data_IF_668516501112
#
_entry.id   IF_668516501112
#
_cell.length_a   1.000
_cell.length_b   1.000
_cell.length_c   1.000
_cell.angle_alpha   90.00
_cell.angle_beta   90.00
_cell.angle_gamma   90.00
#
_symmetry.space_group_name_H-M   'P 1'
#
loop_
_entity.id
_entity.type
_entity.pdbx_description
1 polymer ?
#
# COMPACT_ATOMS: atom_id res chain seq x y z
N UNK A 1 72.79 19.82 -1.71
CA UNK A 1 73.46 20.17 -0.56
C UNK A 1 72.39 20.47 0.54
N UNK A 2 72.95 20.45 1.49
CA UNK A 2 72.14 20.81 2.84
C UNK A 2 70.63 21.05 3.06
N UNK A 3 69.73 20.15 3.95
CA UNK A 3 69.97 19.64 5.18
C UNK A 3 69.52 20.75 5.96
N UNK A 4 68.54 20.43 6.96
CA UNK A 4 68.11 20.73 8.51
C UNK A 4 66.91 21.20 8.50
N UNK A 5 66.56 20.80 9.59
CA UNK A 5 66.13 19.84 10.62
C UNK A 5 64.83 19.10 11.32
N UNK A 6 64.49 18.46 11.98
CA UNK A 6 63.64 17.37 12.77
C UNK A 6 63.28 18.59 13.72
N UNK A 7 61.94 18.50 14.84
CA UNK A 7 62.31 17.99 15.50
C UNK A 7 60.31 17.73 16.13
N UNK A 8 60.45 16.72 16.55
CA UNK A 8 58.88 15.46 17.07
C UNK A 8 58.45 16.72 18.35
N UNK A 9 56.57 16.24 18.55
CA UNK A 9 55.85 15.87 19.46
C UNK A 9 54.98 15.71 19.19
N UNK A 10 54.45 14.54 19.63
CA UNK A 10 53.15 13.46 19.97
C UNK A 10 51.93 14.15 20.27
N UNK A 11 50.49 14.20 20.05
CA UNK A 11 49.61 13.89 21.12
C UNK A 11 47.76 13.56 19.98
N UNK A 12 47.47 12.65 21.04
CA UNK A 12 46.32 11.52 20.08
C UNK A 12 44.76 12.26 20.41
N UNK A 13 43.97 12.96 19.30
CA UNK A 13 41.98 12.93 19.49
C UNK A 13 41.64 14.16 19.90
N UNK A 14 41.44 14.88 19.31
CA UNK A 14 39.45 14.74 19.71
C UNK A 14 38.69 14.85 18.85
N UNK A 15 37.39 14.35 18.30
CA UNK A 15 36.00 14.62 17.20
C UNK A 15 36.19 16.06 16.60
N UNK A 16 36.17 15.65 15.20
CA UNK A 16 35.45 16.88 14.08
C UNK A 16 34.22 16.27 13.72
N UNK A 17 33.60 16.97 14.32
CA UNK A 17 31.93 17.84 13.22
C UNK A 17 31.56 17.22 12.30
N UNK A 18 31.01 16.60 12.34
CA UNK A 18 30.03 16.54 10.45
C UNK A 18 29.41 17.29 9.92
N UNK A 19 30.12 18.16 9.03
CA UNK A 19 29.50 19.38 8.56
C UNK A 19 28.25 18.92 7.86
N UNK A 20 27.13 19.65 7.76
CA UNK A 20 25.98 19.36 6.90
C UNK A 20 26.48 19.79 5.73
N UNK A 21 24.94 18.48 4.69
CA UNK A 21 25.11 18.55 3.55
C UNK A 21 23.85 19.09 2.92
N UNK A 22 24.13 19.84 1.92
CA UNK A 22 23.34 21.12 1.14
C UNK A 22 23.13 20.50 0.15
N UNK A 23 21.57 20.06 -0.17
CA UNK A 23 21.14 19.46 -1.37
C UNK A 23 20.65 20.56 -2.80
N UNK A 24 21.37 20.46 -3.50
CA UNK A 24 21.30 21.00 -4.80
C UNK A 24 19.95 21.05 -5.17
N UNK A 25 19.09 21.81 -5.77
CA UNK A 25 17.83 22.14 -6.31
C UNK A 25 18.31 21.61 -7.88
N UNK A 26 18.01 20.19 -8.61
CA UNK A 26 17.59 20.21 -10.01
C UNK A 26 17.83 18.53 -10.15
N UNK A 27 17.10 17.82 -10.19
CA UNK A 27 16.68 16.33 -10.26
C UNK A 27 15.55 16.01 -10.73
N UNK A 28 14.23 16.88 -10.65
CA UNK A 28 12.84 16.32 -10.88
C UNK A 28 12.57 15.90 -12.73
N UNK A 29 13.45 17.11 -13.60
CA UNK A 29 13.18 17.06 -14.72
C UNK A 29 13.29 14.86 -15.48
N UNK A 30 14.16 13.86 -14.49
CA UNK A 30 14.22 12.40 -15.34
C UNK A 30 13.97 11.53 -14.86
N UNK A 31 12.79 12.05 -13.74
CA UNK A 31 11.84 10.49 -12.97
C UNK A 31 10.70 10.04 -13.83
N UNK A 32 10.27 11.48 -14.77
CA UNK A 32 9.03 11.31 -15.62
C UNK A 32 8.83 10.33 -16.75
N UNK A 33 9.75 9.67 -17.42
CA UNK A 33 10.12 9.27 -18.54
C UNK A 33 10.28 7.36 -18.23
N UNK A 34 10.12 7.14 -17.21
CA UNK A 34 10.58 5.52 -16.63
C UNK A 34 8.80 4.82 -16.65
N UNK A 35 8.00 5.47 -16.26
CA UNK A 35 6.58 4.98 -16.03
C UNK A 35 5.95 4.22 -17.04
N UNK A 36 6.64 2.74 -17.80
CA UNK A 36 6.29 2.12 -18.27
C UNK A 36 6.29 1.25 -17.00
N UNK A 37 5.70 0.54 -15.54
CA UNK A 37 6.21 0.19 -14.66
C UNK A 37 5.37 -1.85 -15.49
N UNK A 38 6.75 -1.87 -16.35
CA UNK A 38 6.52 -3.17 -16.36
C UNK A 38 7.57 -3.68 -15.25
N UNK A 39 6.68 -4.55 -14.01
CA UNK A 39 7.42 -4.88 -13.01
C UNK A 39 7.83 -6.02 -13.77
N UNK A 40 9.57 -6.51 -13.53
CA UNK A 40 10.27 -7.44 -13.47
C UNK A 40 9.85 -8.25 -13.01
N UNK A 41 9.06 -10.05 -13.40
CA UNK A 41 9.18 -10.93 -12.42
C UNK A 41 10.09 -11.25 -11.86
N UNK A 42 10.24 -11.04 -10.84
CA UNK A 42 11.30 -11.77 -9.77
C UNK A 42 11.94 -13.16 -10.65
N UNK A 43 12.82 -13.29 -11.18
CA UNK A 43 13.79 -14.36 -12.38
C UNK A 43 13.97 -15.70 -10.69
N UNK A 44 14.16 -14.71 -9.93
CA UNK A 44 14.49 -16.30 -8.70
C UNK A 44 13.19 -16.40 -8.32
N UNK A 45 13.53 -18.25 -8.52
CA UNK A 45 12.54 -18.82 -7.64
C UNK A 45 13.17 -19.87 -7.12
N UNK A 46 12.59 -19.87 -5.88
CA UNK A 46 12.48 -20.76 -4.31
C UNK A 46 12.99 -22.64 -5.11
N UNK A 47 14.04 -22.93 -4.94
CA UNK A 47 14.64 -24.29 -5.03
C UNK A 47 13.50 -25.45 -5.28
N UNK A 48 13.44 -26.66 -5.63
CA UNK A 48 12.23 -27.32 -5.49
C UNK A 48 12.44 -28.22 -4.44
N UNK A 49 13.45 -28.35 -3.80
CA UNK A 49 13.75 -29.54 -2.41
C UNK A 49 13.64 -28.39 -0.98
N UNK A 50 13.50 -27.28 -1.35
CA UNK A 50 13.33 -25.53 -0.07
C UNK A 50 11.57 -26.02 -0.28
N UNK A 51 10.95 -25.89 -1.27
CA UNK A 51 9.66 -25.88 -1.10
C UNK A 51 9.00 -27.35 -0.50
N UNK A 52 9.60 -28.41 -1.01
CA UNK A 52 9.08 -30.01 -0.52
C UNK A 52 9.84 -29.62 0.83
N UNK A 53 10.66 -29.00 1.71
CA UNK A 53 10.79 -29.09 2.78
C UNK A 53 10.05 -28.59 3.78
N UNK A 54 9.26 -27.50 3.36
CA UNK A 54 7.85 -26.50 4.15
C UNK A 54 6.82 -27.33 3.66
N UNK A 55 6.02 -27.94 2.25
CA UNK A 55 4.74 -28.65 2.02
C UNK A 55 5.05 -30.21 2.98
N UNK A 56 6.08 -30.49 3.27
CA UNK A 56 5.88 -32.13 3.83
C UNK A 56 5.09 -32.20 4.98
N UNK A 57 4.45 -31.26 5.77
CA UNK A 57 3.52 -30.63 7.02
C UNK A 57 2.22 -30.32 6.25
N UNK A 58 1.76 -30.33 5.46
CA UNK A 58 0.48 -30.16 5.04
C UNK A 58 -0.34 -30.95 4.58
N UNK A 59 -1.53 -31.15 4.54
CA UNK A 59 -2.85 -32.05 3.87
C UNK A 59 -1.88 -32.54 2.36
N UNK A 60 -1.67 -33.93 2.14
CA UNK A 60 -1.77 -34.33 0.73
C UNK A 60 -2.23 -33.40 -0.21
N UNK A 61 -3.56 -33.47 -0.85
CA UNK A 61 -3.86 -32.70 -1.64
C UNK A 61 -3.00 -31.64 -2.22
N UNK A 62 -2.92 -30.23 -1.24
CA UNK A 62 -1.85 -29.34 -1.36
C UNK A 62 -0.61 -29.54 -1.54
N UNK A 63 0.13 -31.09 -0.76
CA UNK A 63 1.09 -31.23 -1.37
C UNK A 63 1.07 -31.63 -2.57
N UNK A 64 0.08 -32.33 -3.67
CA UNK A 64 0.02 -32.98 -4.79
C UNK A 64 0.09 -31.65 -6.13
N UNK A 65 -0.82 -30.66 -5.62
CA UNK A 65 -1.02 -29.92 -5.62
C UNK A 65 0.67 -28.55 -6.59
N UNK A 66 1.14 -28.77 -5.41
CA UNK A 66 2.33 -28.27 -5.25
C UNK A 66 3.19 -28.94 -6.10
N UNK A 67 3.28 -29.82 -6.21
CA UNK A 67 4.31 -30.79 -6.82
C UNK A 67 3.75 -30.64 -8.80
N UNK A 68 2.44 -30.65 -8.53
CA UNK A 68 1.72 -30.09 -10.26
C UNK A 68 2.42 -28.87 -10.62
N UNK A 69 2.16 -27.53 -9.79
CA UNK A 69 2.63 -26.47 -9.94
C UNK A 69 3.76 -25.95 -10.07
N UNK A 70 4.72 -26.86 -9.33
CA UNK A 70 6.10 -26.75 -9.76
C UNK A 70 6.76 -27.01 -11.29
N UNK A 71 5.91 -28.41 -11.27
CA UNK A 71 6.27 -29.47 -12.66
C UNK A 71 5.12 -28.46 -14.29
N UNK A 72 4.53 -27.52 -13.98
CA UNK A 72 4.23 -26.97 -14.83
C UNK A 72 4.92 -25.82 -15.19
N UNK A 73 5.22 -24.78 -14.06
CA UNK A 73 5.20 -23.23 -14.13
C UNK A 73 6.84 -23.23 -13.53
N UNK A 74 7.87 -24.29 -12.57
CA UNK A 74 8.51 -24.12 -11.95
C UNK A 74 8.51 -23.75 -10.55
N UNK A 75 9.89 -23.20 -9.85
CA UNK A 75 9.56 -22.94 -8.68
C UNK A 75 8.77 -21.44 -8.17
N UNK A 76 8.21 -21.86 -7.09
CA UNK A 76 7.53 -20.47 -6.49
C UNK A 76 8.05 -19.46 -6.60
N UNK A 77 8.26 -18.03 -6.41
CA UNK A 77 8.60 -17.00 -5.80
C UNK A 77 8.40 -16.68 -4.53
N UNK A 78 7.89 -17.36 -3.75
CA UNK A 78 6.87 -16.87 -2.37
C UNK A 78 6.84 -18.27 -1.87
N UNK A 79 7.67 -18.47 -0.83
CA UNK A 79 7.02 -19.83 -0.02
C UNK A 79 7.07 -19.44 1.34
N UNK A 80 6.34 -19.61 2.38
CA UNK A 80 6.24 -19.72 3.78
C UNK A 80 5.13 -21.18 4.71
N UNK A 81 5.14 -21.14 5.91
CA UNK A 81 4.32 -21.83 6.59
C UNK A 81 3.40 -22.33 5.73
N UNK A 82 2.66 -21.53 5.12
CA UNK A 82 0.91 -21.70 4.84
C UNK A 82 0.59 -21.26 3.53
N UNK A 83 1.37 -20.94 2.45
CA UNK A 83 1.23 -20.84 1.25
C UNK A 83 2.61 -20.92 0.26
N UNK A 84 2.14 -20.52 -0.54
CA UNK A 84 3.16 -20.98 -1.90
C UNK A 84 2.52 -20.02 -2.75
N UNK A 85 3.25 -19.01 -3.81
CA UNK A 85 3.02 -17.45 -4.65
C UNK A 85 4.01 -17.93 -5.81
N UNK A 86 2.92 -18.32 -6.92
CA UNK A 86 3.97 -17.85 -8.27
C UNK A 86 2.99 -16.48 -9.12
N UNK A 87 3.96 -15.83 -9.82
CA UNK A 87 3.05 -14.23 -10.31
C UNK A 87 3.78 -14.58 -11.81
N UNK A 88 2.77 -14.19 -12.23
CA UNK A 88 3.48 -14.40 -13.95
C UNK A 88 3.29 -15.05 -14.41
N UNK A 89 2.96 -16.70 -13.84
CA UNK A 89 2.87 -17.55 -14.61
C UNK A 89 1.95 -17.73 -15.65
N UNK A 90 2.10 -18.36 -16.85
CA UNK A 90 1.16 -19.00 -17.91
C UNK A 90 0.60 -17.75 -18.26
N UNK A 91 -0.90 -17.62 -18.63
CA UNK A 91 -1.85 -16.34 -18.21
C UNK A 91 -2.48 -15.58 -17.08
N UNK A 92 -1.80 -16.58 -15.88
CA UNK A 92 -2.08 -16.13 -14.38
C UNK A 92 -1.48 -14.99 -14.21
N UNK A 93 -1.87 -13.73 -13.27
CA UNK A 93 -1.32 -13.14 -13.04
C UNK A 93 -0.83 -13.42 -11.00
N UNK A 94 -1.09 -14.26 -10.78
CA UNK A 94 -1.01 -14.79 -9.64
C UNK A 94 -1.36 -16.74 -9.51
N UNK A 95 -0.86 -17.53 -9.25
CA UNK A 95 -1.15 -18.66 -8.76
C UNK A 95 -1.25 -18.75 -7.03
N UNK A 96 -1.79 -18.94 -6.16
CA UNK A 96 -2.08 -19.14 -4.80
C UNK A 96 -2.01 -20.30 -4.46
N UNK A 97 -1.32 -21.32 -3.84
CA UNK A 97 -1.29 -22.12 -3.68
C UNK A 97 -1.50 -22.38 -1.79
N UNK A 98 -2.67 -22.78 -0.94
CA UNK A 98 -2.33 -22.71 0.47
C UNK A 98 -2.47 -24.05 1.46
N UNK A 99 -2.06 -24.11 2.62
CA UNK A 99 -2.11 -24.92 3.58
C UNK A 99 -3.45 -25.28 4.28
N UNK A 100 -4.45 -24.41 4.41
CA UNK A 100 -5.46 -24.41 4.48
C UNK A 100 -6.41 -25.18 3.44
N UNK A 101 -6.92 -26.17 3.53
CA UNK A 101 -8.38 -26.81 2.87
C UNK A 101 -9.51 -26.19 3.34
N UNK A 102 -10.17 -25.76 2.48
CA UNK A 102 -11.54 -25.05 2.48
C UNK A 102 -12.95 -26.54 1.81
N UNK A 103 -13.66 -26.78 2.48
CA UNK A 103 -14.74 -27.18 1.78
C UNK A 103 -15.62 -26.75 1.13
N UNK A 104 -15.78 -27.49 -0.19
CA UNK A 104 -16.87 -26.65 -1.20
C UNK A 104 -17.63 -27.52 -2.03
N UNK A 105 -19.10 -27.31 -1.90
CA UNK A 105 -20.02 -28.44 -2.49
C UNK A 105 -20.21 -28.68 -3.96
N UNK A 106 -19.44 -27.78 -5.12
CA UNK A 106 -20.20 -27.35 -6.25
C UNK A 106 -18.65 -27.84 -7.16
N UNK A 107 -18.59 -28.33 -7.83
CA UNK A 107 -20.60 -29.04 -8.87
C UNK A 107 -20.70 -30.27 -7.57
N UNK A 108 -19.68 -30.77 -6.78
CA UNK A 108 -19.61 -31.92 -6.08
C UNK A 108 -18.98 -31.69 -4.52
N UNK A 109 -18.88 -32.26 -3.72
CA UNK A 109 -17.92 -31.80 -2.82
C UNK A 109 -16.47 -32.34 -2.90
N UNK A 110 -15.82 -31.31 -2.23
CA UNK A 110 -14.31 -31.31 -2.66
C UNK A 110 -13.33 -30.28 -1.50
N UNK A 111 -12.07 -29.78 -1.50
CA UNK A 111 -11.36 -29.12 -0.73
C UNK A 111 -10.60 -28.26 -1.59
N UNK A 112 -10.59 -26.90 -1.18
CA UNK A 112 -10.26 -25.80 -1.72
C UNK A 112 -8.76 -25.27 -1.56
N UNK A 113 -7.80 -25.25 -2.15
CA UNK A 113 -6.58 -25.02 -2.01
C UNK A 113 -5.87 -23.94 -2.92
N UNK A 114 -6.28 -24.47 -3.96
CA UNK A 114 -5.88 -23.49 -5.58
C UNK A 114 -6.41 -22.52 -5.70
N UNK A 115 -5.64 -21.52 -5.49
CA UNK A 115 -6.28 -20.33 -6.31
C UNK A 115 -5.47 -19.85 -7.54
N UNK A 116 -6.31 -18.97 -8.63
CA UNK A 116 -5.68 -18.97 -9.88
C UNK A 116 -6.53 -17.38 -9.44
N UNK A 117 -5.61 -16.20 -10.28
CA UNK A 117 -6.07 -15.32 -10.33
C UNK A 117 -5.53 -14.42 -11.60
N UNK A 118 -6.60 -13.89 -12.18
CA UNK A 118 -6.60 -13.47 -13.91
C UNK A 118 -6.46 -11.61 -13.98
N UNK A 119 -5.80 -10.80 -14.72
CA UNK A 119 -6.19 -9.66 -14.92
C UNK A 119 -7.71 -9.77 -15.78
N UNK A 120 -8.34 -8.92 -14.78
CA UNK A 120 -9.86 -9.02 -15.22
C UNK A 120 -10.72 -7.80 -14.88
N UNK A 121 -11.17 -7.05 -15.43
CA UNK A 121 -12.46 -6.15 -14.91
C UNK A 121 -13.65 -6.44 -15.02
N UNK A 122 -14.46 -6.92 -14.10
CA UNK A 122 -15.58 -7.79 -14.08
C UNK A 122 -16.44 -6.36 -14.22
N UNK A 123 -17.55 -6.15 -15.40
CA UNK A 123 -19.02 -5.04 -14.85
C UNK A 123 -19.15 -4.89 -14.00
N UNK A 124 -19.58 -3.33 -13.10
CA UNK A 124 -20.52 -3.47 -12.06
C UNK A 124 -21.79 -4.16 -12.10
N UNK A 125 -22.08 -4.30 -12.70
CA UNK A 125 -23.62 -4.43 -13.49
C UNK A 125 -23.49 -5.96 -13.85
N UNK A 126 -22.68 -6.69 -13.42
CA UNK A 126 -22.26 -8.20 -13.49
C UNK A 126 -22.04 -8.69 -12.46
N UNK A 127 -21.91 -8.02 -11.48
CA UNK A 127 -21.34 -8.46 -10.05
C UNK A 127 -21.83 -9.46 -9.49
N UNK A 128 -23.12 -9.56 -9.54
CA UNK A 128 -24.17 -10.26 -8.73
C UNK A 128 -24.36 -11.59 -10.13
N UNK A 129 -24.60 -11.84 -11.05
CA UNK A 129 -24.17 -12.70 -11.77
C UNK A 129 -22.62 -13.80 -11.73
N UNK A 130 -22.06 -12.94 -11.81
CA UNK A 130 -20.90 -13.82 -11.25
C UNK A 130 -20.53 -14.49 -9.81
N UNK A 131 -20.55 -13.59 -8.82
CA UNK A 131 -21.00 -14.43 -7.64
C UNK A 131 -22.24 -15.49 -7.12
N UNK A 132 -23.30 -15.00 -8.07
CA UNK A 132 -24.76 -16.32 -8.30
C UNK A 132 -24.25 -17.81 -9.14
N UNK A 133 -23.49 -17.76 -10.42
CA UNK A 133 -22.65 -18.65 -10.37
C UNK A 133 -21.53 -19.68 -9.86
N UNK A 134 -20.42 -19.12 -8.73
CA UNK A 134 -19.61 -19.94 -8.09
C UNK A 134 -19.15 -18.94 -7.38
N UNK A 135 -19.22 -19.31 -5.78
CA UNK A 135 -19.10 -19.04 -4.54
C UNK A 135 -17.20 -19.38 -4.53
N UNK A 136 -16.60 -19.77 -5.12
CA UNK A 136 -15.40 -20.07 -5.71
C UNK A 136 -14.58 -18.64 -6.71
N UNK A 137 -15.46 -17.60 -6.64
CA UNK A 137 -14.68 -16.22 -7.59
C UNK A 137 -14.73 -15.46 -6.76
N UNK A 138 -13.74 -14.65 -6.45
CA UNK A 138 -13.65 -13.34 -5.74
C UNK A 138 -13.37 -12.46 -6.85
N UNK A 139 -14.01 -11.42 -6.92
CA UNK A 139 -13.81 -9.93 -7.71
C UNK A 139 -12.80 -8.55 -6.73
N UNK A 140 -11.84 -8.72 -7.21
CA UNK A 140 -10.99 -7.40 -6.67
C UNK A 140 -11.04 -6.56 -7.75
N UNK A 141 -11.77 -5.32 -7.78
CA UNK A 141 -12.29 -4.44 -8.51
C UNK A 141 -10.95 -2.88 -8.68
N UNK A 142 -10.51 -2.80 -7.56
CA UNK A 142 -9.14 -2.03 -7.30
C UNK A 142 -7.71 -2.51 -8.24
N UNK A 143 -7.96 -3.89 -7.80
CA UNK A 143 -6.58 -4.89 -8.52
C UNK A 143 -6.68 -4.81 -9.60
N UNK A 144 -8.42 -4.91 -10.67
CA UNK A 144 -8.25 -5.50 -11.72
C UNK A 144 -8.64 -7.03 -11.73
N UNK A 145 -8.70 -7.51 -10.65
CA UNK A 145 -8.74 -9.05 -10.53
C UNK A 145 -9.99 -9.68 -10.89
N UNK A 146 -9.65 -11.22 -10.95
CA UNK A 146 -10.50 -11.86 -10.81
C UNK A 146 -10.13 -13.62 -10.26
N UNK A 147 -10.55 -13.56 -9.46
CA UNK A 147 -9.84 -14.91 -9.19
C UNK A 147 -10.60 -16.25 -8.84
N UNK A 148 -10.38 -17.70 -8.71
CA UNK A 148 -11.32 -18.30 -8.66
C UNK A 148 -10.10 -19.37 -7.87
N UNK A 149 -10.95 -20.06 -7.06
CA UNK A 149 -10.02 -21.28 -5.86
C UNK A 149 -11.08 -22.74 -6.05
N UNK A 150 -10.23 -23.36 -5.88
CA UNK A 150 -10.64 -24.98 -6.21
C UNK A 150 -9.48 -25.97 -5.80
N UNK A 151 -9.89 -27.28 -6.09
CA UNK A 151 -8.65 -28.10 -5.94
C UNK A 151 -7.87 -28.51 -7.35
N UNK A 152 -8.28 -27.95 -8.25
CA UNK A 152 -7.70 -28.58 -9.52
C UNK A 152 -7.53 -26.97 -10.44
N UNK A 153 -6.56 -26.74 -10.72
CA UNK A 153 -6.20 -25.66 -11.77
C UNK A 153 -6.75 -25.68 -12.87
N UNK A 154 -7.56 -27.14 -13.79
CA UNK A 154 -8.64 -27.22 -14.71
C UNK A 154 -10.09 -26.93 -14.36
N UNK A 155 -10.00 -26.69 -13.06
CA UNK A 155 -11.56 -26.40 -12.28
C UNK A 155 -11.73 -24.45 -12.24
N UNK A 156 -10.30 -24.22 -12.03
CA UNK A 156 -10.54 -22.79 -11.84
C UNK A 156 -10.25 -22.24 -13.30
N UNK A 157 -9.71 -22.78 -14.46
CA UNK A 157 -9.58 -22.48 -15.82
C UNK A 157 -11.27 -22.15 -16.30
N UNK A 158 -11.96 -23.53 -16.19
CA UNK A 158 -13.13 -23.79 -16.23
C UNK A 158 -14.03 -22.13 -15.90
N UNK A 159 -13.95 -22.49 -14.22
CA UNK A 159 -15.05 -21.20 -14.15
C UNK A 159 -14.53 -19.96 -14.53
N UNK A 160 -13.56 -19.87 -14.65
CA UNK A 160 -12.96 -18.49 -15.29
C UNK A 160 -13.80 -18.23 -17.08
N UNK A 161 -13.60 -19.69 -17.72
CA UNK A 161 -14.55 -19.34 -19.12
C UNK A 161 -15.96 -19.31 -19.01
N UNK A 162 -16.58 -20.17 -18.07
CA UNK A 162 -18.06 -20.11 -18.12
C UNK A 162 -18.32 -18.79 -17.09
N UNK A 163 -17.11 -18.21 -16.56
CA UNK A 163 -17.85 -16.65 -15.69
C UNK A 163 -18.04 -15.62 -16.99
N UNK A 164 -16.88 -15.35 -17.79
CA UNK A 164 -16.74 -14.71 -19.19
C UNK A 164 -17.68 -14.77 -19.87
N UNK A 165 -18.76 -16.19 -20.30
CA UNK A 165 -19.68 -16.36 -20.95
C UNK A 165 -20.76 -15.55 -20.21
N UNK A 166 -20.95 -15.84 -19.16
CA UNK A 166 -22.30 -15.16 -18.05
C UNK A 166 -21.81 -13.58 -17.99
N UNK A 167 -20.85 -13.09 -17.96
CA UNK A 167 -20.77 -11.59 -18.14
C UNK A 167 -20.94 -11.14 -19.84
N UNK A 168 -20.43 -12.47 -20.70
CA UNK A 168 -21.09 -11.47 -21.79
C UNK A 168 -22.19 -11.71 -22.10
N UNK A 169 -23.19 -11.86 -21.53
CA UNK A 169 -24.58 -12.18 -21.79
C UNK A 169 -24.66 -13.71 -22.89
N UNK A 170 -23.64 -14.59 -22.96
CA UNK A 170 -23.79 -15.80 -23.69
C UNK A 170 -24.63 -16.78 -23.01
N UNK A 171 -24.75 -17.18 -22.04
CA UNK A 171 -25.31 -18.16 -20.77
C UNK A 171 -25.50 -17.22 -19.82
N UNK A 172 -26.89 -18.07 -19.14
CA UNK A 172 -27.41 -17.30 -18.47
C UNK A 172 -26.32 -18.45 -16.71
N UNK A 173 -26.65 -17.46 -15.91
CA UNK A 173 -26.12 -18.52 -14.32
C UNK A 173 -26.64 -19.77 -14.49
N UNK A 174 -27.54 -20.47 -14.19
CA UNK A 174 -27.93 -21.82 -14.44
C UNK A 174 -27.36 -22.64 -15.73
N UNK A 175 -27.06 -22.01 -16.65
CA UNK A 175 -26.95 -22.75 -18.02
C UNK A 175 -25.52 -22.65 -17.68
N UNK A 176 -24.85 -22.18 -16.95
CA UNK A 176 -23.08 -22.03 -16.70
C UNK A 176 -22.81 -22.73 -15.85
N UNK A 177 -24.07 -22.94 -15.02
CA UNK A 177 -23.46 -23.91 -13.83
C UNK A 177 -23.88 -25.47 -14.17
N UNK A 178 -24.89 -25.61 -15.10
CA UNK A 178 -25.07 -27.06 -15.59
C UNK A 178 -23.65 -27.78 -16.49
N UNK A 179 -23.68 -26.67 -17.14
CA UNK A 179 -22.53 -26.70 -17.99
C UNK A 179 -21.09 -27.22 -16.99
N UNK A 180 -20.67 -26.76 -16.50
CA UNK A 180 -19.74 -26.95 -15.30
C UNK A 180 -19.52 -28.27 -14.91
N UNK A 181 -20.90 -28.98 -14.62
CA UNK A 181 -21.41 -30.29 -14.20
C UNK A 181 -20.90 -31.56 -15.23
N UNK A 182 -21.15 -31.19 -16.67
CA UNK A 182 -21.24 -31.32 -17.78
C UNK A 182 -20.15 -31.68 -18.15
N UNK A 183 -19.00 -30.57 -17.93
CA UNK A 183 -17.85 -30.73 -18.09
C UNK A 183 -16.76 -31.29 -17.80
N UNK A 184 -17.04 -31.54 -16.59
CA UNK A 184 -16.58 -31.97 -15.63
C UNK A 184 -16.99 -33.63 -15.13
N UNK A 185 -18.09 -34.31 -15.31
CA UNK A 185 -18.20 -35.39 -15.60
C UNK A 185 -17.83 -36.17 -16.86
N UNK A 186 -17.66 -35.25 -17.85
CA UNK A 186 -16.83 -35.62 -19.38
C UNK A 186 -15.16 -35.57 -19.06
N UNK A 187 -15.14 -34.57 -18.00
CA UNK A 187 -13.36 -35.42 -17.47
C UNK A 187 -13.06 -36.63 -16.73
N UNK A 188 -13.94 -36.79 -16.12
CA UNK A 188 -14.24 -37.84 -15.34
C UNK A 188 -14.45 -39.36 -16.14
N UNK A 189 -14.58 -39.12 -17.64
CA UNK A 189 -14.96 -40.00 -18.28
C UNK A 189 -13.45 -40.04 -19.32
N UNK A 190 -12.72 -39.36 -19.16
CA UNK A 190 -11.76 -39.18 -19.56
C UNK A 190 -11.37 -38.25 -21.14
N UNK A 191 -12.31 -37.44 -20.95
CA UNK A 191 -12.58 -36.48 -22.31
C UNK A 191 -11.38 -35.34 -21.92
N UNK A 192 -11.05 -34.18 -22.94
CA UNK A 192 -10.51 -33.38 -22.82
C UNK A 192 -11.09 -31.92 -23.36
N UNK A 193 -12.57 -31.83 -22.73
CA UNK A 193 -13.00 -30.11 -23.28
C UNK A 193 -12.09 -29.04 -23.43
N UNK A 194 -11.81 -28.41 -24.23
CA UNK A 194 -11.08 -27.05 -24.57
C UNK A 194 -11.41 -26.20 -23.07
N UNK A 195 -12.52 -25.88 -22.45
CA UNK A 195 -12.99 -25.33 -21.32
C UNK A 195 -12.35 -25.43 -20.08
N UNK A 196 -11.75 -26.45 -19.81
CA UNK A 196 -11.12 -26.71 -18.86
C UNK A 196 -9.34 -27.44 -19.24
N UNK A 197 -9.06 -26.90 -20.30
CA UNK A 197 -7.37 -27.23 -20.81
C UNK A 197 -7.18 -25.83 -20.71
N UNK A 198 -7.44 -24.81 -20.86
CA UNK A 198 -6.95 -23.50 -21.31
C UNK A 198 -7.90 -22.49 -21.16
N UNK A 199 -7.72 -20.85 -21.12
CA UNK A 199 -9.06 -19.61 -21.09
C UNK A 199 -9.17 -19.80 -22.39
N UNK A 200 -10.17 -19.59 -23.13
CA UNK A 200 -11.21 -19.09 -24.00
C UNK A 200 -11.22 -18.41 -24.53
N UNK A 201 -10.86 -17.30 -23.63
CA UNK A 201 -10.31 -15.58 -24.00
C UNK A 201 -9.08 -15.19 -23.39
N UNK A 202 -8.66 -14.07 -23.90
CA UNK A 202 -7.55 -13.13 -23.88
C UNK A 202 -7.80 -12.59 -22.56
N UNK A 203 -6.51 -12.73 -21.49
CA UNK A 203 -7.33 -12.09 -20.00
C UNK A 203 -6.86 -10.72 -20.59
N UNK A 204 -7.06 -9.46 -19.43
CA UNK A 204 -6.71 -8.45 -19.80
C UNK A 204 -5.49 -7.90 -19.21
N UNK A 205 -4.26 -6.56 -19.46
CA UNK A 205 -3.61 -6.38 -19.08
C UNK A 205 -4.02 -5.66 -17.92
N UNK A 206 -3.02 -5.71 -17.24
CA UNK A 206 -3.05 -4.85 -15.45
C UNK A 206 -3.59 -3.21 -15.73
N UNK A 207 -2.87 -2.48 -16.77
CA UNK A 207 -2.91 -1.40 -17.08
C UNK A 207 -4.51 -0.95 -17.85
N UNK A 208 -5.44 -2.19 -17.92
CA UNK A 208 -6.73 -2.15 -18.47
C UNK A 208 -7.60 -2.34 -17.73
N UNK A 209 -6.96 -3.09 -16.90
CA UNK A 209 -8.37 -4.04 -16.46
C UNK A 209 -8.16 -4.18 -14.25
N UNK A 210 -7.61 -2.48 -13.96
CA UNK A 210 -7.47 -2.14 -12.77
C UNK A 210 -8.47 -0.43 -12.69
N UNK A 211 -9.58 -1.12 -11.97
CA UNK A 211 -10.58 -0.13 -12.19
C UNK A 211 -9.93 0.68 -11.44
N UNK A 212 -9.73 2.43 -11.75
CA UNK A 212 -9.80 3.74 -10.68
C UNK A 212 -11.09 4.20 -10.48
N UNK A 213 -11.20 4.03 -8.92
CA UNK A 213 -12.47 4.62 -8.48
C UNK A 213 -12.39 6.20 -8.31
N UNK A 214 -13.13 6.67 -8.86
CA UNK A 214 -13.31 8.25 -9.22
C UNK A 214 -13.86 8.76 -7.96
N UNK A 215 -12.62 9.58 -7.21
CA UNK A 215 -13.12 10.26 -5.77
C UNK A 215 -14.29 11.39 -6.35
N UNK A 216 -15.42 10.85 -5.69
CA UNK A 216 -16.84 11.71 -5.81
C UNK A 216 -16.62 13.24 -4.92
N UNK A 217 -16.58 12.65 -3.79
CA UNK A 217 -16.21 13.63 -2.37
C UNK A 217 -15.65 14.59 -2.58
N UNK A 218 -16.85 15.52 -2.34
CA UNK A 218 -15.81 17.72 -2.42
C UNK A 218 -15.17 17.98 -1.17
N UNK A 219 -14.03 18.27 -1.71
CA UNK A 219 -12.84 18.83 -0.86
C UNK A 219 -11.90 17.28 -0.73
N UNK A 220 -12.22 16.35 -1.15
CA UNK A 220 -11.31 15.06 -1.09
C UNK A 220 -10.75 14.84 -2.09
N UNK A 221 -9.13 14.98 -1.76
CA UNK A 221 -7.48 14.91 -2.41
C UNK A 221 -7.60 13.77 -3.45
N UNK A 222 -7.33 14.17 -4.64
CA UNK A 222 -7.40 13.58 -6.14
C UNK A 222 -6.07 12.72 -6.44
N UNK A 223 -5.56 11.51 -6.42
CA UNK A 223 -4.71 11.10 -7.58
C UNK A 223 -3.94 12.07 -8.65
N UNK A 224 -2.85 12.57 -9.00
CA UNK A 224 -2.37 13.07 -10.39
C UNK A 224 -2.68 12.19 -11.45
N UNK A 225 -2.96 12.45 -12.67
CA UNK A 225 -3.36 11.93 -13.40
C UNK A 225 -1.72 11.18 -14.16
N UNK A 226 -1.86 10.21 -14.63
CA UNK A 226 -0.43 9.88 -15.63
C UNK A 226 0.16 11.03 -16.73
N UNK A 227 -1.13 11.86 -17.49
CA UNK A 227 -0.64 13.03 -18.16
C UNK A 227 -0.65 14.32 -17.56
N UNK A 228 -0.70 14.65 -16.61
CA UNK A 228 -0.42 16.08 -15.89
C UNK A 228 0.98 16.37 -15.19
N UNK A 229 0.78 17.14 -16.35
CA UNK A 229 2.82 17.69 -16.22
C UNK A 229 3.13 18.79 -15.40
N UNK A 230 1.93 19.62 -14.50
CA UNK A 230 2.33 20.09 -13.66
C UNK A 230 1.60 20.17 -12.42
N UNK A 231 1.76 19.32 -11.51
CA UNK A 231 1.59 19.36 -10.23
C UNK A 231 2.35 20.63 -9.13
N UNK A 232 1.89 21.08 -8.66
CA UNK A 232 2.04 21.92 -8.11
C UNK A 232 0.39 23.41 -7.82
N UNK A 233 0.26 24.63 -6.74
CA UNK A 233 0.08 25.55 -6.71
C UNK A 233 -0.76 25.22 -5.58
N UNK A 234 -2.37 25.80 -5.19
CA UNK A 234 -3.30 26.39 -4.37
C UNK A 234 -3.41 24.39 -3.86
N UNK A 235 -3.62 23.55 -4.84
CA UNK A 235 -3.85 22.25 -4.88
C UNK A 235 -3.15 21.04 -4.39
N UNK A 236 -1.86 21.75 -4.81
CA UNK A 236 -0.63 20.18 -4.11
C UNK A 236 -1.01 21.41 -2.48
N UNK A 237 -0.50 22.57 -2.65
CA UNK A 237 -0.49 22.89 -0.93
C UNK A 237 -1.64 22.50 -0.05
N UNK A 238 -2.87 22.54 -0.35
CA UNK A 238 -4.00 22.07 0.33
C UNK A 238 -3.41 20.58 0.51
N UNK A 239 -2.92 19.89 -0.04
CA UNK A 239 -2.79 17.80 -0.41
C UNK A 239 -1.88 17.81 0.93
N UNK A 240 -0.91 18.86 0.61
CA UNK A 240 0.39 18.75 1.47
C UNK A 240 0.05 18.86 2.74
N UNK A 241 -1.24 20.07 3.33
CA UNK A 241 -1.43 20.52 4.61
C UNK A 241 -2.10 19.42 5.08
N UNK A 242 -3.44 18.77 4.25
CA UNK A 242 -4.26 17.59 4.85
C UNK A 242 -3.47 16.62 5.02
N UNK A 243 -2.22 16.46 4.38
CA UNK A 243 -1.37 14.94 5.00
C UNK A 243 -0.61 15.10 5.79
N UNK A 244 -0.20 16.72 5.83
CA UNK A 244 0.48 16.78 7.62
C UNK A 244 -0.27 16.52 9.03
N UNK A 245 -1.57 17.22 8.45
CA UNK A 245 -2.53 16.82 9.71
C UNK A 245 -2.73 15.37 10.04
N UNK A 246 -3.32 14.52 9.18
CA UNK A 246 -3.43 13.29 9.19
C UNK A 246 -2.62 12.33 9.42
N UNK A 247 -1.08 12.80 9.14
CA UNK A 247 -0.61 12.18 9.89
C UNK A 247 0.24 12.51 11.28
N UNK A 248 -0.11 13.87 11.36
CA UNK A 248 -0.18 13.98 13.01
C UNK A 248 -1.46 13.35 13.93
N UNK A 249 -2.58 13.67 13.64
CA UNK A 249 -3.52 12.74 13.96
C UNK A 249 -3.36 11.44 14.28
N UNK A 250 -2.68 10.62 13.29
CA UNK A 250 -2.12 9.43 13.29
C UNK A 250 -1.35 8.82 14.36
N UNK A 251 -0.16 9.70 14.89
CA UNK A 251 0.97 9.61 15.39
C UNK A 251 0.21 9.62 16.50
N UNK A 252 -0.46 10.79 17.30
CA UNK A 252 -1.83 11.46 18.52
C UNK A 252 -2.49 9.99 18.89
N UNK A 253 -3.20 9.64 17.85
CA UNK A 253 -3.64 8.04 17.91
C UNK A 253 -3.13 7.45 18.72
N UNK A 254 -1.73 7.03 17.91
CA UNK A 254 -0.87 6.17 18.59
C UNK A 254 -0.17 6.12 19.71
N UNK A 255 0.27 7.90 20.12
CA UNK A 255 0.72 7.75 21.36
C UNK A 255 -0.48 7.51 22.67
N UNK A 256 -1.94 7.70 22.39
CA UNK A 256 -3.12 7.58 22.96
C UNK A 256 -2.94 5.67 23.42
N UNK A 257 -2.49 4.91 22.85
CA UNK A 257 -2.22 3.77 23.16
C UNK A 257 -1.04 3.29 23.65
N UNK A 258 -0.11 4.13 23.85
CA UNK A 258 1.31 3.37 24.27
C UNK A 258 1.61 3.83 25.72
N UNK A 259 1.04 4.21 26.52
CA UNK A 259 0.99 3.87 27.94
C UNK A 259 1.41 5.07 28.87
N UNK A 260 1.20 6.47 27.60
CA UNK A 260 1.67 7.62 28.05
C UNK A 260 1.05 8.26 28.99
N UNK A 261 1.72 8.77 30.37
CA UNK A 261 1.09 9.20 31.58
C UNK A 261 0.67 11.09 31.13
N UNK A 262 0.36 11.96 32.03
CA UNK A 262 0.19 13.12 32.21
C UNK A 262 0.27 13.98 31.32
N UNK A 263 1.09 14.92 31.11
CA UNK A 263 0.63 16.09 30.36
C UNK A 263 1.16 15.91 28.95
N UNK A 264 1.83 14.61 28.75
CA UNK A 264 2.07 14.18 27.00
C UNK A 264 1.00 13.61 26.50
N UNK A 265 0.19 12.41 27.27
CA UNK A 265 -0.48 12.16 27.01
C UNK A 265 -2.14 13.48 26.85
N UNK A 266 -2.06 14.42 27.61
CA UNK A 266 -3.12 15.43 27.68
C UNK A 266 -2.39 16.50 25.81
N UNK A 267 -1.17 16.55 25.57
CA UNK A 267 -1.12 16.90 24.52
C UNK A 267 -1.06 16.22 23.15
N UNK A 268 -1.08 14.96 23.40
CA UNK A 268 -1.46 14.00 22.33
C UNK A 268 -2.94 14.02 21.69
N UNK A 269 -3.94 14.17 23.13
CA UNK A 269 -5.27 14.69 22.92
C UNK A 269 -5.83 15.76 22.31
N UNK A 270 -4.52 16.88 22.06
CA UNK A 270 -4.73 18.29 22.21
C UNK A 270 -4.38 17.84 20.30
N UNK A 271 -3.47 17.35 19.84
CA UNK A 271 -2.65 17.11 18.54
C UNK A 271 -3.96 16.79 17.85
N UNK A 272 -4.20 15.79 18.10
CA UNK A 272 -5.63 14.69 17.81
C UNK A 272 -6.97 15.84 16.84
N UNK A 273 -7.20 16.78 18.38
CA UNK A 273 -8.55 17.18 17.82
C UNK A 273 -8.05 18.23 16.56
N UNK A 274 -6.85 19.11 17.37
CA UNK A 274 -6.65 20.41 16.28
C UNK A 274 -6.35 19.79 15.46
N UNK A 275 -5.62 19.13 14.55
CA UNK A 275 -5.10 18.81 13.58
C UNK A 275 -6.60 18.29 13.07
N UNK A 276 -7.10 17.15 13.67
CA UNK A 276 -8.46 16.49 12.82
C UNK A 276 -9.62 18.25 12.75
N UNK A 277 -9.28 18.82 13.21
CA UNK A 277 -10.29 20.04 12.94
C UNK A 277 -9.40 20.40 12.20
N UNK A 278 -8.13 20.71 11.33
CA UNK A 278 -7.76 21.46 10.28
C UNK A 278 -7.64 20.60 8.86
N UNK A 279 -7.79 19.39 8.70
CA UNK A 279 -8.37 18.36 8.14
C UNK A 279 -9.80 18.77 7.74
N UNK A 280 -10.77 18.93 8.45
CA UNK A 280 -12.14 19.46 8.44
C UNK A 280 -12.52 20.90 7.45
N UNK A 281 -11.46 21.92 8.30
CA UNK A 281 -11.75 23.05 7.95
C UNK A 281 -11.13 23.34 6.58
N UNK A 282 -9.67 22.49 6.05
CA UNK A 282 -8.92 22.28 5.11
C UNK A 282 -9.92 21.66 3.40
N UNK A 283 -10.47 20.72 3.95
CA UNK A 283 -11.81 19.90 3.17
C UNK A 283 -12.67 21.01 2.75
N UNK A 284 -13.54 21.63 3.90
CA UNK A 284 -14.58 22.65 3.74
C UNK A 284 -14.13 23.56 2.82
N UNK A 285 -12.67 24.47 2.97
CA UNK A 285 -12.31 25.15 2.28
C UNK A 285 -12.06 25.11 0.86
N UNK A 286 -11.69 23.97 0.51
CA UNK A 286 -11.10 23.23 -0.64
C UNK A 286 -12.79 23.28 -1.85
N UNK A 287 -14.06 22.98 -1.23
CA UNK A 287 -15.14 22.96 -1.81
C UNK A 287 -15.59 24.48 -1.67
N UNK A 288 -14.95 25.64 -0.79
CA UNK A 288 -15.68 27.29 -0.92
C UNK A 288 -14.58 27.40 -2.02
N UNK A 289 -13.80 27.16 -2.15
CA UNK A 289 -12.63 27.87 -3.08
C UNK A 289 -12.53 27.05 -4.81
N UNK A 290 -13.36 25.90 -4.57
CA UNK A 290 -13.45 25.01 -5.95
C UNK A 290 -11.97 25.07 -6.39
N UNK A 291 -11.32 24.27 -5.66
CA UNK A 291 -9.65 23.78 -5.40
C UNK A 291 -9.81 22.02 -5.05
N UNK A 292 -9.36 21.22 -6.07
CA UNK A 292 -9.58 19.95 -5.29
C UNK A 292 -7.92 19.72 -5.07
N UNK A 293 -7.83 19.04 -3.74
CA UNK A 293 -6.43 18.98 -3.22
C UNK A 293 -6.09 17.99 -4.34
N UNK A 294 -4.40 17.69 -4.60
CA UNK A 294 -4.03 16.69 -5.25
C UNK A 294 -2.72 16.36 -4.94
N UNK A 295 -3.36 14.63 -4.80
CA UNK A 295 -2.05 13.81 -4.47
C UNK A 295 -0.68 13.75 -5.56
N UNK A 296 0.17 14.49 -5.38
CA UNK A 296 1.70 14.69 -6.15
C UNK A 296 2.70 13.47 -5.58
N UNK A 297 3.74 13.74 -6.22
CA UNK A 297 4.95 13.07 -5.31
C UNK A 297 5.62 13.43 -4.35
N UNK A 298 5.18 14.45 -4.44
CA UNK A 298 6.13 15.08 -3.33
C UNK A 298 5.22 15.19 -2.08
N UNK A 299 3.70 15.07 -2.05
CA UNK A 299 2.66 14.73 -1.29
C UNK A 299 2.89 13.40 -0.58
N UNK A 300 3.21 12.81 -1.63
CA UNK A 300 3.41 11.42 -1.17
C UNK A 300 4.70 10.91 -0.24
N UNK A 301 5.78 11.72 -0.76
CA UNK A 301 7.01 11.75 -0.29
C UNK A 301 7.08 11.65 1.33
N UNK A 302 6.42 13.12 1.35
CA UNK A 302 6.13 13.81 3.09
C UNK A 302 5.49 12.58 3.66
N UNK A 303 4.10 12.11 3.18
CA UNK A 303 3.62 10.91 4.38
C UNK A 303 4.83 9.58 4.30
N UNK A 304 5.36 9.58 3.53
CA UNK A 304 6.36 8.76 3.47
C UNK A 304 7.47 8.44 4.65
N UNK A 305 7.49 9.83 4.55
CA UNK A 305 9.28 10.51 6.02
C UNK A 305 8.38 10.12 6.80
N UNK A 306 6.88 10.96 7.00
CA UNK A 306 6.22 10.90 8.81
C UNK A 306 5.91 9.45 8.91
N UNK A 307 5.60 8.93 8.03
CA UNK A 307 4.99 6.87 9.10
C UNK A 307 6.55 6.27 9.07
N UNK A 308 8.18 6.40 8.31
CA UNK A 308 9.03 6.15 8.84
C UNK A 308 9.36 6.33 9.99
N UNK A 309 9.16 7.86 10.23
CA UNK A 309 9.51 8.43 11.65
C UNK A 309 8.63 7.93 12.80
N UNK A 310 7.63 7.69 12.34
CA UNK A 310 6.49 7.21 13.50
C UNK A 310 6.97 5.77 13.77
N UNK A 311 7.10 4.67 12.69
CA UNK A 311 7.36 3.41 12.58
C UNK A 311 8.58 3.30 13.74
N UNK A 312 9.63 4.24 13.47
CA UNK A 312 10.80 4.14 14.85
C UNK A 312 10.62 4.10 16.23
N UNK A 313 9.40 4.96 16.32
CA UNK A 313 8.73 5.30 18.04
C UNK A 313 8.01 4.04 18.18
N UNK A 314 6.96 3.16 17.23
CA UNK A 314 5.71 2.43 17.56
C UNK A 314 6.20 1.32 18.65
N UNK A 315 7.57 0.81 18.55
CA UNK A 315 8.20 -0.14 19.56
C UNK A 315 7.95 -0.09 20.59
N UNK A 316 8.32 1.26 20.94
CA UNK A 316 8.43 2.21 22.68
C UNK A 316 7.05 1.69 23.15
N UNK A 317 6.90 1.86 24.46
CA UNK A 317 6.16 2.40 25.21
C UNK A 317 6.74 2.45 26.57
N UNK A 318 5.62 3.52 27.36
CA UNK A 318 5.40 4.35 28.26
C UNK A 318 6.56 5.69 28.06
N UNK A 319 7.38 6.25 29.22
CA UNK A 319 8.33 7.49 29.54
C UNK A 319 9.22 7.25 28.03
N UNK A 320 9.74 6.05 27.63
CA UNK A 320 10.56 5.74 26.18
C UNK A 320 10.04 6.39 25.44
N UNK A 321 8.43 5.96 25.13
CA UNK A 321 7.45 6.41 23.53
C UNK A 321 7.24 8.01 23.68
N UNK A 322 7.04 8.41 25.15
CA UNK A 322 7.00 9.62 25.17
C UNK A 322 7.87 10.91 25.14
N UNK A 323 9.17 10.23 25.42
CA UNK A 323 10.44 11.57 25.27
C UNK A 323 10.35 11.27 23.88
N UNK A 324 10.22 9.83 23.19
CA UNK A 324 10.53 9.75 21.40
C UNK A 324 9.47 10.87 20.83
N UNK A 325 8.33 10.28 20.83
CA UNK A 325 6.49 11.38 20.47
C UNK A 325 7.21 12.75 20.65
N UNK A 326 7.49 13.55 22.00
CA UNK A 326 7.85 14.63 22.07
C UNK A 326 8.88 15.25 20.62
N UNK A 327 10.11 14.37 20.97
CA UNK A 327 11.24 14.99 19.82
C UNK A 327 10.39 14.39 18.42
N UNK A 328 9.67 13.90 18.06
CA UNK A 328 8.93 13.74 17.06
C UNK A 328 7.94 14.84 16.61
N UNK A 329 7.27 15.64 17.37
CA UNK A 329 6.29 16.60 17.50
C UNK A 329 7.91 17.53 17.17
N UNK A 330 8.50 17.84 17.89
CA UNK A 330 9.17 19.20 17.88
C UNK A 330 9.81 18.90 16.40
N UNK A 331 10.32 18.09 16.05
CA UNK A 331 11.12 17.90 15.22
C UNK A 331 10.07 18.38 13.79
N UNK A 332 8.75 17.38 13.54
CA UNK A 332 7.70 17.69 12.66
C UNK A 332 7.55 19.19 12.58
N UNK A 333 6.66 19.60 13.85
CA UNK A 333 6.26 20.55 13.64
C UNK A 333 7.33 22.02 13.28
N UNK A 334 8.74 21.55 13.28
CA UNK A 334 9.84 22.58 13.07
C UNK A 334 9.56 22.36 11.52
N UNK A 335 9.41 21.62 11.14
CA UNK A 335 9.92 21.06 9.45
C UNK A 335 8.43 21.77 8.62
N UNK A 336 7.11 21.53 9.35
CA UNK A 336 6.11 21.84 9.24
C UNK A 336 5.35 23.62 9.00
N UNK A 337 6.42 24.17 10.12
CA UNK A 337 6.17 25.82 10.14
C UNK A 337 7.23 25.92 8.28
N UNK A 338 8.33 25.67 8.43
CA UNK A 338 9.02 26.38 7.22
C UNK A 338 8.38 25.46 6.02
N UNK A 339 7.79 24.62 6.16
CA UNK A 339 6.95 24.59 5.09
C UNK A 339 5.91 25.77 4.49
N UNK A 340 4.73 25.61 5.33
CA UNK A 340 4.19 26.71 5.64
C UNK A 340 4.56 27.89 5.33
N UNK A 341 5.53 27.89 5.47
CA UNK A 341 6.18 29.53 4.99
C UNK A 341 6.73 29.65 3.99
N UNK A 342 7.27 28.61 3.27
CA UNK A 342 7.27 28.69 1.53
C UNK A 342 6.17 28.63 0.92
N UNK A 343 4.74 27.63 1.54
CA UNK A 343 3.32 27.91 0.57
C UNK A 343 2.47 28.75 0.98
N UNK A 344 2.73 29.55 2.05
CA UNK A 344 2.19 30.58 2.25
C UNK A 344 2.44 32.02 1.15
N UNK A 345 4.21 32.06 0.61
CA UNK A 345 4.63 32.63 -0.29
C UNK A 345 3.91 32.56 -1.77
N UNK A 346 4.20 31.03 -2.25
CA UNK A 346 3.31 30.15 -3.33
C UNK A 346 2.26 30.27 -3.35
N UNK A 347 1.27 30.15 -2.39
CA UNK A 347 -0.17 30.19 -2.72
C UNK A 347 -0.44 31.45 -3.64
N UNK A 348 -1.69 31.46 -3.87
CA UNK A 348 -2.45 31.77 -4.90
C UNK A 348 -3.56 32.63 -4.74
N UNK A 349 -4.64 31.49 -4.42
CA UNK A 349 -6.32 31.95 -3.49
C UNK A 349 -5.84 32.77 -1.77
N UNK A 350 -6.99 33.61 -1.58
CA UNK A 350 -6.71 34.55 -0.67
C UNK A 350 -7.13 34.33 0.75
N UNK A 351 -8.19 33.23 0.53
CA UNK A 351 -8.14 32.55 1.37
C UNK A 351 -7.41 31.01 1.98
N UNK A 352 -6.93 30.54 1.01
CA UNK A 352 -6.33 29.51 1.51
C UNK A 352 -4.54 29.90 2.08
N UNK A 353 -4.76 31.69 1.96
CA UNK A 353 -3.14 32.46 2.64
C UNK A 353 -4.10 32.80 4.11
N UNK A 354 -5.18 33.46 4.00
CA UNK A 354 -5.48 33.28 5.34
C UNK A 354 -5.46 31.88 6.09
N UNK A 355 -5.71 31.22 5.42
CA UNK A 355 -6.05 29.45 6.45
C UNK A 355 -5.05 29.61 6.64
N UNK A 356 -3.73 28.94 6.01
CA UNK A 356 -2.49 28.78 6.59
C UNK A 356 -1.80 29.76 7.30
N UNK A 357 -2.33 30.80 7.08
CA UNK A 357 -1.51 31.41 8.19
C UNK A 357 -2.18 31.61 10.03
N UNK A 358 -3.31 31.28 9.71
CA UNK A 358 -4.07 31.02 10.96
C UNK A 358 -3.29 29.07 11.47
N UNK A 359 -3.61 28.20 10.69
CA UNK A 359 -2.83 27.19 11.12
C UNK A 359 -1.06 26.94 11.31
N UNK A 360 -0.54 28.02 10.65
CA UNK A 360 0.90 28.29 11.34
C UNK A 360 0.76 28.90 12.64
N UNK A 361 -0.09 29.72 12.88
CA UNK A 361 -0.13 30.19 14.47
C UNK A 361 -0.50 28.76 15.23
N UNK A 362 -1.29 28.12 14.63
CA UNK A 362 -1.18 27.06 15.67
C UNK A 362 0.11 26.27 15.71
N UNK A 363 0.20 25.49 14.72
CA UNK A 363 1.31 24.48 14.97
C UNK A 363 2.63 25.21 15.32
N UNK A 364 2.83 26.68 15.89
CA UNK A 364 3.80 27.87 16.35
C UNK A 364 3.50 27.48 17.59
N UNK A 365 1.96 27.58 18.39
CA UNK A 365 1.53 26.85 19.81
C UNK A 365 1.71 25.69 19.90
N UNK A 366 1.96 24.72 19.47
CA UNK A 366 2.13 23.45 19.26
C UNK A 366 3.56 22.83 19.72
N UNK A 367 4.52 23.51 18.55
CA UNK A 367 6.24 23.49 18.84
C UNK A 367 6.68 24.14 20.26
N UNK A 368 5.61 24.64 20.66
CA UNK A 368 6.00 25.38 21.54
C UNK A 368 5.97 25.21 22.69
N UNK A 369 4.39 24.11 22.95
CA UNK A 369 4.46 22.82 23.93
C UNK A 369 5.35 21.83 23.83
N UNK A 370 4.94 21.47 23.07
CA UNK A 370 6.19 20.37 22.90
C UNK A 370 7.33 20.27 23.39
N UNK A 371 8.06 21.59 22.88
CA UNK A 371 9.88 21.77 23.61
C UNK A 371 9.41 22.38 24.99
N UNK A 372 8.36 22.47 25.61
CA UNK A 372 7.85 22.97 26.86
C UNK A 372 8.00 21.37 27.76
N UNK A 373 7.43 20.51 27.18
CA UNK A 373 7.07 19.30 27.75
C UNK A 373 8.45 18.41 27.98
N UNK A 374 8.85 18.55 26.93
CA UNK A 374 10.42 17.95 26.45
C UNK A 374 11.61 18.27 27.73
N UNK A 375 11.29 19.86 27.81
CA UNK A 375 12.41 19.96 29.12
C UNK A 375 11.92 19.83 30.37
N UNK A 376 10.76 19.75 30.55
CA UNK A 376 9.82 19.28 32.03
C UNK A 376 10.51 17.73 31.68
N UNK A 377 10.40 16.96 30.71
CA UNK A 377 11.01 15.49 31.06
C UNK A 377 12.18 15.46 31.78
N UNK A 378 12.91 16.21 30.65
CA UNK A 378 14.43 16.10 31.32
C UNK A 378 15.08 16.49 32.16
N UNK A 379 14.02 17.34 32.94
CA UNK A 379 14.18 17.82 34.31
C UNK A 379 14.33 17.14 35.48
N UNK A 380 13.22 16.11 35.34
CA UNK A 380 12.27 14.79 36.61
C UNK A 380 12.99 13.84 36.37
N UNK A 381 13.75 13.48 35.17
CA UNK A 381 15.02 12.31 35.03
C UNK A 381 16.00 12.51 35.49
N UNK A 382 16.15 14.13 35.63
CA UNK A 382 17.27 14.36 36.27
C UNK A 382 17.36 14.52 38.03
N UNK A 383 16.46 14.07 39.13
CA UNK A 383 16.21 13.88 40.11
C UNK A 383 15.58 12.85 40.58
#
# INVERSE_FOLDING_TARGET
MFKNKLDAVTMTLLAATVTGFGLMPDAIGDVAKKQQVTVPAAKVTIARDEVEKVIRSWAPGPQLAAQEMMAKYGGPQEVTSERLIWRAAGPFKRITLTREELPHDFPMPHMDYLEHTIAFNVPVDKSDEVHAFGASLTIYRVGGELSARCDLESNNVLTFNLANDVIAGKKTVADARKEFGDIVLQRTLGKDPAYAKGLQFQPQTLAVAASRETVTMPGAAKRVDAGMTKAGGDAEIMAMLTTVDLDEVHAASVAKTKKVGGPVMEYARMIHERHGKDVEDTAKLAVIIGVTPLQTPAVRALHEKHAAALARIVPLEGDAFASAYLELMVNGHTETLQLLDRQLRAAKNKALKAHLTSVRGIVAGHLTEAKRLRTDATQTSSR
#
